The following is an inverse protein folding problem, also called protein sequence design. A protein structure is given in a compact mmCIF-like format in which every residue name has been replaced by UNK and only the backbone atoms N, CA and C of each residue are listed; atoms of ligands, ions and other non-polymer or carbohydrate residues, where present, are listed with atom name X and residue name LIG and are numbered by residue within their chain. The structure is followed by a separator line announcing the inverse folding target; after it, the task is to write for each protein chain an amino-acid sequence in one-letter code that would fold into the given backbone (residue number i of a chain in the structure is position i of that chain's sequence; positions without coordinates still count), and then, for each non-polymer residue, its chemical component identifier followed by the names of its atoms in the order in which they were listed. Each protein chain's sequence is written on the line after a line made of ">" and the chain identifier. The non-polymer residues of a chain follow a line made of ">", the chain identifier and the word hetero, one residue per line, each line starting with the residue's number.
data_IF_824261786073
#
_entry.id   IF_824261786073
#
_cell.length_a   1.000
_cell.length_b   1.000
_cell.length_c   1.000
_cell.angle_alpha   90.00
_cell.angle_beta   90.00
_cell.angle_gamma   90.00
#
_symmetry.space_group_name_H-M   'P 1'
#
loop_
_entity.id
_entity.type
_entity.pdbx_description
1 polymer ?
#
# COMPACT_ATOMS: atom_id res chain seq x y z
N UNK A 1 -4.19 -5.41 -4.61
CA UNK A 1 -3.99 -5.50 -3.17
C UNK A 1 -2.58 -6.59 -3.31
N UNK A 2 -1.24 -5.64 -3.98
CA UNK A 2 -0.39 -6.47 -4.07
C UNK A 2 1.10 -5.39 -4.39
N UNK A 3 0.34 -4.02 -4.69
CA UNK A 3 0.95 -2.99 -4.81
C UNK A 3 0.89 -2.57 -3.46
N UNK A 4 0.11 -2.60 -2.41
CA UNK A 4 -0.89 -2.12 -1.03
C UNK A 4 -0.04 -3.54 -0.10
N UNK A 5 -0.22 -4.64 -0.41
CA UNK A 5 0.57 -5.72 0.22
C UNK A 5 2.14 -5.04 0.37
N UNK A 6 2.62 -5.01 -0.77
CA UNK A 6 4.24 -4.80 -0.60
C UNK A 6 4.67 -3.97 0.66
N UNK A 7 3.76 -2.68 0.86
CA UNK A 7 3.69 -1.50 2.62
C UNK A 7 3.19 -2.39 3.08
N UNK A 8 2.02 -3.22 3.31
CA UNK A 8 1.39 -3.63 4.35
C UNK A 8 1.74 -4.87 5.02
N UNK A 9 2.48 -5.88 4.07
CA UNK A 9 3.06 -7.17 4.77
C UNK A 9 3.92 -7.17 4.78
N UNK A 10 4.81 -5.96 5.19
CA UNK A 10 6.03 -5.51 5.88
C UNK A 10 5.77 -5.32 7.24
N UNK A 11 5.63 -6.88 8.17
CA UNK A 11 6.31 -6.59 9.17
C UNK A 11 7.39 -6.02 9.63
N UNK A 12 6.75 -5.16 10.38
CA UNK A 12 8.07 -4.18 11.17
C UNK A 12 8.58 -5.39 11.98
N UNK A 13 10.52 -5.40 11.73
CA UNK A 13 11.14 -6.16 12.16
C UNK A 13 11.18 -6.07 13.73
N UNK A 14 10.79 -7.03 14.38
CA UNK A 14 10.83 -7.45 15.56
C UNK A 14 12.02 -7.10 16.71
N UNK A 15 12.94 -6.10 16.14
CA UNK A 15 14.23 -5.98 16.60
C UNK A 15 14.32 -4.73 15.97
N UNK A 16 13.84 -3.49 16.35
CA UNK A 16 14.01 -1.90 16.26
C UNK A 16 14.40 -1.40 17.64
N UNK A 17 15.76 -1.43 18.60
CA UNK A 17 16.06 -0.93 19.91
C UNK A 17 15.75 0.23 19.18
N UNK A 18 14.79 1.09 19.81
CA UNK A 18 14.63 2.48 19.79
C UNK A 18 15.80 3.29 20.54
N UNK A 19 16.45 4.00 19.60
CA UNK A 19 17.62 4.91 20.34
C UNK A 19 16.39 5.59 20.99
N UNK A 20 16.75 5.89 22.63
CA UNK A 20 15.31 6.94 23.27
C UNK A 20 15.83 8.43 22.73
N UNK A 21 15.27 9.32 22.38
CA UNK A 21 15.58 10.55 21.93
C UNK A 21 15.85 11.08 22.82
N UNK A 22 17.27 11.03 23.52
CA UNK A 22 17.89 12.09 24.53
C UNK A 22 17.39 13.40 23.68
N UNK A 23 16.85 14.38 24.81
CA UNK A 23 16.98 15.89 24.40
C UNK A 23 18.11 16.60 24.98
N UNK A 24 18.89 16.96 23.46
CA UNK A 24 20.01 17.84 22.85
C UNK A 24 19.38 19.23 23.48
N UNK A 25 19.28 19.32 24.85
CA UNK A 25 19.28 20.61 25.42
C UNK A 25 21.30 21.03 25.67
N UNK A 26 21.42 21.60 24.84
CA UNK A 26 22.97 22.67 25.21
C UNK A 26 24.15 22.69 23.76
N UNK A 27 23.94 24.12 23.31
CA UNK A 27 25.80 24.09 22.89
C UNK A 27 26.45 24.14 21.50
N UNK A 28 26.32 24.88 20.89
CA UNK A 28 27.03 24.24 19.75
C UNK A 28 27.18 23.59 18.17
N UNK A 29 26.56 23.78 17.84
CA UNK A 29 26.62 23.33 15.72
C UNK A 29 27.51 25.02 15.23
N UNK A 30 28.33 25.01 15.06
CA UNK A 30 28.97 25.75 14.31
C UNK A 30 28.40 25.41 12.70
N UNK A 31 27.69 25.95 12.16
CA UNK A 31 27.59 26.25 10.36
C UNK A 31 28.24 26.71 10.15
N UNK A 32 29.78 26.84 9.55
CA UNK A 32 30.24 28.15 8.41
C UNK A 32 29.30 28.03 7.20
N UNK A 33 28.51 28.90 7.31
CA UNK A 33 27.98 29.20 5.90
C UNK A 33 28.90 30.15 5.27
N UNK A 34 28.71 29.85 4.21
CA UNK A 34 30.01 30.77 3.01
C UNK A 34 29.19 31.42 2.66
N UNK A 35 29.38 32.52 2.42
CA UNK A 35 28.38 33.82 2.25
C UNK A 35 28.33 34.58 0.60
N UNK A 36 28.74 33.67 -0.01
CA UNK A 36 29.04 34.06 -1.40
C UNK A 36 28.74 33.98 -2.82
N UNK A 37 27.82 33.79 -2.71
CA UNK A 37 26.38 33.28 -4.37
C UNK A 37 26.09 35.29 -4.84
N UNK A 38 26.86 35.56 -5.51
CA UNK A 38 26.62 36.69 -6.59
C UNK A 38 25.81 36.36 -7.48
N UNK A 39 24.73 36.17 -7.35
CA UNK A 39 23.57 36.06 -8.54
C UNK A 39 23.53 37.33 -9.11
N UNK A 40 24.55 38.00 -10.74
CA UNK A 40 24.18 38.44 -11.20
C UNK A 40 23.32 38.77 -12.45
N UNK A 41 22.40 39.55 -11.97
CA UNK A 41 21.57 40.20 -12.70
C UNK A 41 21.87 40.09 -14.53
N UNK A 42 21.48 39.42 -15.24
CA UNK A 42 21.28 39.76 -16.52
C UNK A 42 19.70 39.82 -16.72
N UNK A 43 19.70 40.77 -16.81
CA UNK A 43 18.17 41.25 -17.78
C UNK A 43 18.03 40.99 -19.18
N UNK A 44 17.48 40.08 -19.75
CA UNK A 44 17.37 39.78 -21.18
C UNK A 44 15.70 39.59 -20.68
N UNK A 45 14.90 40.57 -21.65
CA UNK A 45 13.28 40.88 -21.48
C UNK A 45 13.15 39.71 -22.59
N UNK A 46 12.52 38.44 -22.42
CA UNK A 46 11.17 37.77 -23.09
C UNK A 46 10.30 37.09 -22.31
N UNK A 47 9.15 37.99 -22.60
CA UNK A 47 7.64 37.99 -22.43
C UNK A 47 7.49 36.67 -21.87
N UNK A 48 7.94 35.84 -20.85
CA UNK A 48 7.17 34.44 -20.56
C UNK A 48 5.87 34.40 -19.69
N UNK A 49 4.61 33.83 -19.63
CA UNK A 49 3.74 33.72 -18.83
C UNK A 49 3.70 33.31 -17.69
N UNK A 50 3.49 34.49 -16.45
CA UNK A 50 3.22 34.15 -15.11
C UNK A 50 3.69 33.25 -14.44
N UNK A 51 4.24 32.64 -14.34
CA UNK A 51 4.62 31.03 -13.30
C UNK A 51 3.39 31.16 -12.45
N UNK A 52 2.16 30.25 -12.49
CA UNK A 52 1.28 29.78 -11.46
C UNK A 52 1.51 29.69 -10.02
N UNK A 53 1.14 30.61 -9.04
CA UNK A 53 1.27 30.68 -7.55
C UNK A 53 1.81 28.92 -7.06
N UNK A 54 2.82 28.72 -6.65
CA UNK A 54 3.59 27.65 -6.03
C UNK A 54 2.42 27.83 -4.64
N UNK A 55 1.56 26.81 -4.01
CA UNK A 55 0.84 26.82 -2.63
C UNK A 55 1.86 27.25 -1.68
N UNK A 56 1.14 27.65 -1.26
CA UNK A 56 2.43 28.20 0.24
C UNK A 56 2.31 27.11 1.00
N UNK A 57 3.58 27.14 1.96
CA UNK A 57 3.83 25.60 2.66
C UNK A 57 3.01 25.28 3.46
N UNK A 58 2.06 26.49 4.39
CA UNK A 58 1.06 26.36 4.77
C UNK A 58 0.05 25.70 4.52
N UNK A 59 -0.48 25.98 3.22
CA UNK A 59 -1.74 25.42 2.56
C UNK A 59 -1.21 24.04 2.66
N UNK A 60 -0.17 23.37 2.01
CA UNK A 60 0.14 22.06 1.77
C UNK A 60 0.03 21.45 3.22
N UNK A 61 0.51 22.22 4.54
CA UNK A 61 0.38 21.23 5.93
C UNK A 61 -1.03 21.32 6.21
N UNK A 62 -1.80 22.23 6.39
CA UNK A 62 -3.19 22.29 6.09
C UNK A 62 -4.22 21.37 5.78
N UNK A 63 -3.91 20.97 4.51
CA UNK A 63 -4.70 19.89 3.63
C UNK A 63 -4.17 18.35 3.92
N UNK A 64 -2.49 18.24 4.28
CA UNK A 64 -2.57 17.00 4.80
C UNK A 64 -2.87 16.59 6.40
N UNK A 65 -3.21 17.65 7.07
CA UNK A 65 -3.74 17.80 8.81
C UNK A 65 -5.52 17.13 8.14
N UNK A 66 -5.95 17.99 7.65
CA UNK A 66 -7.03 17.54 7.11
C UNK A 66 -7.65 16.55 6.70
N UNK A 67 -6.79 15.85 5.58
CA UNK A 67 -6.56 14.39 4.98
C UNK A 67 -6.71 13.23 6.73
N UNK A 68 -6.04 13.61 7.05
CA UNK A 68 -5.53 12.63 8.44
C UNK A 68 -6.53 12.73 9.51
N UNK A 69 -6.94 14.28 9.65
CA UNK A 69 -8.43 13.79 10.59
C UNK A 69 -9.28 12.92 10.21
N UNK A 70 -9.55 13.35 8.64
CA UNK A 70 -11.14 12.66 7.77
C UNK A 70 -10.27 11.00 8.02
N UNK A 71 -9.30 10.61 7.58
CA UNK A 71 -9.41 9.15 8.22
C UNK A 71 -9.40 8.70 9.40
N UNK A 72 -9.00 9.76 10.38
CA UNK A 72 -8.77 9.23 11.82
C UNK A 72 -9.99 9.20 11.82
N UNK A 73 -11.49 10.22 11.81
CA UNK A 73 -12.59 10.45 12.05
C UNK A 73 -13.32 9.00 11.39
N UNK A 74 -13.03 8.49 10.13
CA UNK A 74 -13.47 7.10 9.42
C UNK A 74 -13.32 6.35 10.16
N UNK A 75 -11.74 5.98 10.83
CA UNK A 75 -11.54 4.87 11.57
C UNK A 75 -12.20 5.14 12.66
N UNK A 76 -12.40 5.98 13.18
CA UNK A 76 -13.47 6.10 14.59
C UNK A 76 -14.86 5.52 14.46
N UNK A 77 -15.07 6.00 13.71
CA UNK A 77 -16.74 5.70 12.75
C UNK A 77 -17.04 4.43 12.49
N UNK A 78 -15.69 3.45 11.92
CA UNK A 78 -15.72 2.46 11.65
C UNK A 78 -15.45 1.21 12.57
N UNK A 79 -14.73 1.55 13.81
CA UNK A 79 -14.79 0.39 14.67
C UNK A 79 -15.95 1.02 15.76
N UNK A 80 -16.47 2.07 16.23
CA UNK A 80 -17.92 2.38 16.80
C UNK A 80 -19.16 1.50 16.03
N UNK A 81 -19.35 1.39 14.84
CA UNK A 81 -20.38 0.49 14.30
C UNK A 81 -20.76 -0.92 14.60
N UNK A 82 -21.83 -1.03 14.77
CA UNK A 82 -22.21 -2.63 14.92
C UNK A 82 -21.79 -3.10 13.47
N UNK A 83 -22.18 -2.97 12.67
CA UNK A 83 -22.29 -3.41 11.03
C UNK A 83 -20.98 -2.72 10.11
N UNK A 84 -19.92 -2.97 10.58
CA UNK A 84 -18.60 -2.57 10.05
C UNK A 84 -19.02 -2.63 8.49
N UNK A 85 -19.43 -3.68 7.99
CA UNK A 85 -19.23 -4.30 6.69
C UNK A 85 -20.11 -3.61 5.30
N UNK A 86 -21.45 -3.33 6.11
CA UNK A 86 -21.70 -2.19 5.93
C UNK A 86 -21.32 -0.82 5.60
N UNK A 87 -20.86 -0.45 6.50
CA UNK A 87 -19.95 1.41 6.65
C UNK A 87 -19.21 1.14 5.69
N UNK A 88 -18.27 0.16 5.95
CA UNK A 88 -17.06 0.18 4.70
C UNK A 88 -17.81 -0.25 3.22
N UNK A 89 -18.50 -0.58 2.94
CA UNK A 89 -19.10 -0.87 1.82
C UNK A 89 -19.85 0.85 1.17
N UNK A 90 -20.39 1.35 2.03
CA UNK A 90 -20.78 2.69 2.27
C UNK A 90 -19.66 3.87 1.95
N UNK A 91 -18.66 3.50 2.35
CA UNK A 91 -17.20 4.67 2.52
C UNK A 91 -16.45 4.03 2.09
N UNK A 92 -16.51 3.03 0.66
CA UNK A 92 -15.33 2.30 -0.36
C UNK A 92 -14.70 3.36 -0.68
N UNK A 93 -15.33 4.80 -1.25
CA UNK A 93 -13.92 5.71 -1.76
C UNK A 93 -13.40 6.64 -0.79
N UNK A 94 -13.98 6.34 0.26
CA UNK A 94 -13.00 7.13 1.60
C UNK A 94 -11.54 6.08 2.34
N UNK A 95 -11.71 4.84 1.54
CA UNK A 95 -10.77 3.98 2.00
C UNK A 95 -9.67 4.02 1.23
N UNK A 96 -9.15 5.12 1.60
CA UNK A 96 -7.89 5.52 0.81
C UNK A 96 -6.40 5.23 1.38
N UNK A 97 -5.10 5.07 0.87
CA UNK A 97 -3.89 4.75 1.22
C UNK A 97 -3.98 5.82 2.94
N UNK A 98 -4.15 6.97 2.72
CA UNK A 98 -4.00 7.72 4.16
C UNK A 98 -4.65 7.20 4.99
N UNK A 99 -5.87 6.38 5.11
CA UNK A 99 -6.90 5.73 5.84
C UNK A 99 -6.04 4.48 6.46
N UNK A 100 -5.57 3.71 5.48
CA UNK A 100 -4.78 2.38 5.89
C UNK A 100 -3.62 2.98 6.31
N UNK A 101 -2.80 3.95 6.26
CA UNK A 101 -1.46 4.21 7.28
C UNK A 101 -2.11 5.20 8.15
N UNK A 102 -2.72 5.82 8.48
CA UNK A 102 -3.21 6.30 9.64
C UNK A 102 -3.93 5.09 10.55
N UNK A 103 -4.46 4.02 10.39
CA UNK A 103 -5.00 3.50 11.00
C UNK A 103 -3.85 1.81 11.06
N UNK A 104 -3.09 1.87 10.45
CA UNK A 104 -1.70 1.30 11.16
C UNK A 104 -1.10 1.55 11.88
N UNK A 105 -0.69 2.97 12.02
CA UNK A 105 -0.25 4.46 12.78
C UNK A 105 -0.63 3.98 14.61
N UNK A 106 -2.30 3.97 14.52
CA UNK A 106 -3.06 3.76 15.84
C UNK A 106 -2.81 2.17 16.42
N UNK A 107 -2.88 1.13 15.36
CA UNK A 107 -2.71 0.44 15.69
C UNK A 107 -1.18 -0.05 16.62
N UNK A 108 -0.50 0.38 15.74
CA UNK A 108 1.18 0.06 16.72
C UNK A 108 1.22 1.12 17.58
N UNK A 109 0.89 2.25 18.30
CA UNK A 109 0.41 2.80 19.31
C UNK A 109 -0.37 1.78 20.34
N UNK A 110 -1.34 1.41 19.58
CA UNK A 110 -2.32 0.75 20.76
C UNK A 110 -0.74 -1.00 21.11
N UNK A 111 -0.76 -1.69 19.95
CA UNK A 111 0.47 -2.46 20.45
C UNK A 111 1.38 -2.12 21.25
N UNK A 112 2.12 -0.71 21.42
CA UNK A 112 3.47 -0.56 22.05
C UNK A 112 2.80 0.14 23.16
N UNK A 113 1.47 0.14 23.72
CA UNK A 113 0.64 0.53 25.02
C UNK A 113 -0.14 -0.87 25.47
N UNK A 114 0.16 -1.97 25.31
CA UNK A 114 0.22 -3.43 25.34
C UNK A 114 -1.41 -3.39 25.27
N UNK A 115 -2.27 -2.49 24.69
CA UNK A 115 -3.47 -2.84 24.94
C UNK A 115 -4.17 -3.51 23.67
N UNK A 116 -3.88 -4.71 23.37
CA UNK A 116 -3.80 -6.33 22.57
C UNK A 116 -5.52 -6.20 22.44
N UNK A 117 -6.51 -5.94 22.86
CA UNK A 117 -7.89 -5.95 22.61
C UNK A 117 -8.04 -4.59 21.66
N UNK A 118 -7.76 -3.41 21.91
CA UNK A 118 -7.56 -2.24 20.96
C UNK A 118 -7.27 -2.67 19.45
N UNK A 119 -6.09 -3.71 19.38
CA UNK A 119 -4.83 -4.17 18.68
C UNK A 119 -5.88 -4.71 17.71
N UNK A 120 -6.77 -5.88 18.38
CA UNK A 120 -7.77 -6.73 17.56
C UNK A 120 -8.99 -6.18 16.89
N UNK A 121 -9.57 -5.39 17.27
CA UNK A 121 -10.86 -4.32 17.22
C UNK A 121 -10.17 -3.92 15.70
N UNK A 122 -8.82 -3.10 15.83
CA UNK A 122 -8.24 -2.21 15.16
C UNK A 122 -8.12 -3.64 13.47
N UNK A 123 -7.48 -4.61 13.94
CA UNK A 123 -7.47 -5.79 12.93
C UNK A 123 -8.38 -5.77 12.21
N UNK A 124 -9.32 -5.93 12.96
CA UNK A 124 -11.31 -6.68 12.58
C UNK A 124 -11.37 -5.45 11.68
N UNK A 125 -11.48 -4.53 11.95
CA UNK A 125 -12.23 -3.66 11.25
C UNK A 125 -11.41 -3.62 10.12
N UNK A 126 -9.65 -3.02 9.63
CA UNK A 126 -9.26 -3.26 9.02
C UNK A 126 -9.34 -4.34 7.71
N UNK A 127 -9.76 -5.37 8.29
CA UNK A 127 -9.79 -6.62 7.46
C UNK A 127 -11.19 -6.60 6.85
N UNK A 128 -12.32 -5.77 7.05
CA UNK A 128 -13.69 -5.39 6.87
C UNK A 128 -13.82 -4.66 5.84
N UNK A 129 -12.67 -3.50 6.08
CA UNK A 129 -12.39 -2.13 5.03
C UNK A 129 -11.58 -2.59 3.98
N UNK A 130 -10.76 -3.77 4.46
CA UNK A 130 -9.76 -3.92 3.21
C UNK A 130 -10.61 -5.15 2.14
N UNK A 131 -11.31 -5.79 3.04
CA UNK A 131 -12.56 -7.13 2.12
C UNK A 131 -13.21 -5.98 0.77
N UNK A 132 -13.95 -4.90 1.57
CA UNK A 132 -14.80 -4.28 1.32
C UNK A 132 -14.06 -3.34 -0.22
N UNK A 133 -12.76 -2.40 0.35
CA UNK A 133 -12.40 -2.37 -1.17
C UNK A 133 -11.70 -3.20 -1.82
N UNK A 134 -11.38 -4.55 -1.63
CA UNK A 134 -10.81 -5.71 -2.18
C UNK A 134 -11.85 -5.68 -3.76
N UNK A 135 -13.05 -5.56 -3.07
CA UNK A 135 -14.30 -5.49 -4.18
C UNK A 135 -14.05 -4.66 -5.39
N UNK A 136 -14.11 -3.65 -4.99
CA UNK A 136 -14.10 -2.80 -6.44
C UNK A 136 -12.63 -2.32 -7.35
N UNK A 137 -11.76 -3.41 -6.98
CA UNK A 137 -10.65 -3.80 -7.69
C UNK A 137 -11.00 -4.22 -9.18
N UNK A 138 -9.68 -4.08 -10.15
CA UNK A 138 -9.73 -4.85 -11.39
C UNK A 138 -10.21 -6.77 -11.19
N UNK A 139 -10.74 -6.84 -12.05
CA UNK A 139 -11.26 -8.74 -11.51
C UNK A 139 -9.90 -9.26 -11.44
N UNK A 140 -8.96 -9.17 -12.39
CA UNK A 140 -7.86 -9.72 -12.75
C UNK A 140 -6.69 -9.48 -11.36
N UNK A 141 -6.63 -8.45 -10.80
CA UNK A 141 -6.43 -7.93 -9.39
C UNK A 141 -7.13 -9.09 -8.40
N UNK A 142 -8.00 -8.87 -8.24
CA UNK A 142 -8.89 -9.63 -7.41
C UNK A 142 -8.32 -11.22 -6.93
N UNK A 143 -8.60 -11.49 -8.77
CA UNK A 143 -8.34 -13.30 -8.68
C UNK A 143 -6.55 -13.44 -8.35
N UNK A 144 -5.29 -12.46 -8.56
CA UNK A 144 -4.65 -12.53 -8.07
C UNK A 144 -4.61 -12.32 -6.88
N UNK A 145 -4.70 -11.97 -6.17
CA UNK A 145 -4.84 -11.42 -4.60
C UNK A 145 -5.51 -12.92 -3.61
N UNK A 146 -6.58 -13.40 -4.03
CA UNK A 146 -7.07 -14.79 -3.89
C UNK A 146 -6.21 -16.07 -3.70
N UNK A 147 -5.45 -15.92 -5.48
CA UNK A 147 -4.33 -17.00 -5.52
C UNK A 147 -3.28 -16.88 -4.40
N UNK A 148 -2.65 -15.38 -4.30
CA UNK A 148 -1.83 -15.05 -3.33
C UNK A 148 -1.96 -15.86 -2.17
N UNK A 149 -3.37 -16.02 -1.26
CA UNK A 149 -4.12 -16.40 -0.30
C UNK A 149 -3.55 -18.06 -0.03
N UNK A 150 -3.85 -18.36 -1.17
CA UNK A 150 -4.57 -19.93 -1.30
C UNK A 150 -3.42 -21.38 -1.39
N UNK A 151 -2.70 -21.20 -0.32
CA UNK A 151 -1.84 -22.27 0.19
C UNK A 151 -1.21 -24.07 -0.89
N UNK A 152 -2.54 -24.20 -0.89
CA UNK A 152 -2.97 -25.37 -1.16
C UNK A 152 -3.19 -25.16 -2.92
N UNK A 153 -1.83 -26.13 -3.67
CA UNK A 153 -2.56 -26.45 -5.51
C UNK A 153 -3.45 -26.28 -5.87
N UNK A 154 -4.41 -27.40 -5.40
CA UNK A 154 -6.03 -27.98 -5.65
C UNK A 154 -6.75 -26.84 -5.18
N UNK A 155 -6.58 -25.74 -4.54
CA UNK A 155 -7.41 -24.16 -3.58
C UNK A 155 -7.28 -23.84 -5.37
N UNK A 156 -5.92 -23.30 -5.49
CA UNK A 156 -5.17 -22.18 -6.86
C UNK A 156 -6.03 -22.86 -7.82
N UNK A 157 -6.39 -24.09 -8.70
CA UNK A 157 -6.68 -24.88 -9.80
C UNK A 157 -7.81 -25.04 -10.12
N UNK A 158 -8.40 -25.10 -8.45
CA UNK A 158 -10.05 -24.23 -8.56
C UNK A 158 -10.77 -23.17 -9.20
N UNK A 159 -10.01 -21.96 -8.37
CA UNK A 159 -9.41 -21.08 -8.91
C UNK A 159 -9.31 -20.34 -10.02
N UNK A 160 -8.50 -21.22 -10.59
CA UNK A 160 -8.22 -20.84 -12.06
C UNK A 160 -9.59 -20.87 -13.10
N UNK A 161 -9.84 -22.40 -12.81
CA UNK A 161 -11.07 -22.85 -13.57
C UNK A 161 -12.31 -22.26 -13.63
N UNK A 162 -12.96 -21.33 -12.43
CA UNK A 162 -13.33 -20.46 -12.33
C UNK A 162 -13.34 -19.17 -12.62
N UNK A 163 -12.24 -18.96 -13.10
CA UNK A 163 -11.85 -17.57 -13.78
C UNK A 163 -11.28 -17.68 -15.43
N UNK A 164 -11.44 -18.74 -15.80
CA UNK A 164 -11.16 -19.30 -17.44
C UNK A 164 -10.65 -17.90 -18.06
N UNK A 165 -11.71 -17.03 -17.85
CA UNK A 165 -12.00 -15.97 -19.02
C UNK A 165 -10.90 -14.82 -18.74
N UNK A 166 -10.30 -14.92 -18.10
CA UNK A 166 -8.49 -14.02 -17.74
C UNK A 166 -7.77 -14.28 -17.76
N UNK A 167 -7.59 -15.70 -18.55
CA UNK A 167 -6.43 -16.44 -18.44
C UNK A 167 -5.89 -16.65 -19.72
N UNK A 168 -6.44 -15.22 -20.78
CA UNK A 168 -6.18 -15.47 -22.29
C UNK A 168 -4.49 -15.33 -22.39
N UNK A 169 -4.00 -15.98 -23.51
CA UNK A 169 -2.73 -15.00 -23.41
C UNK A 169 -2.20 -13.76 -23.57
N UNK A 170 -3.25 -12.91 -24.42
CA UNK A 170 -2.81 -11.38 -24.34
C UNK A 170 -3.77 -10.61 -22.83
N UNK A 171 -3.98 -11.42 -21.55
CA UNK A 171 -4.80 -10.95 -20.85
C UNK A 171 -4.20 -10.05 -19.50
N UNK A 172 -4.12 -8.81 -19.08
CA UNK A 172 -3.58 -8.17 -18.26
C UNK A 172 -3.41 -8.79 -17.15
N UNK A 173 -4.43 -10.03 -16.83
CA UNK A 173 -3.42 -11.08 -16.21
C UNK A 173 -1.80 -11.29 -15.94
N UNK A 174 -1.57 -11.69 -16.82
CA UNK A 174 -0.06 -12.24 -17.68
C UNK A 174 0.30 -11.03 -17.30
N UNK A 175 0.53 -9.43 -17.75
CA UNK A 175 1.50 -8.50 -17.40
C UNK A 175 1.40 -7.76 -16.27
N UNK A 176 0.17 -8.14 -15.11
CA UNK A 176 0.32 -7.92 -14.00
C UNK A 176 1.09 -8.90 -13.04
N UNK A 177 1.31 -10.29 -13.50
CA UNK A 177 1.88 -11.03 -13.06
C UNK A 177 3.47 -10.75 -12.88
N UNK A 178 3.57 -10.20 -14.08
CA UNK A 178 5.14 -10.00 -14.48
C UNK A 178 5.82 -8.62 -14.13
N UNK A 179 5.20 -7.58 -14.40
CA UNK A 179 5.11 -6.33 -13.58
C UNK A 179 5.57 -6.84 -12.18
N UNK A 180 4.54 -7.67 -11.46
CA UNK A 180 4.82 -7.94 -9.78
C UNK A 180 5.88 -8.96 -9.61
N UNK A 181 5.93 -9.77 -10.36
CA UNK A 181 7.58 -10.19 -10.09
C UNK A 181 8.51 -9.28 -10.43
N UNK A 182 9.02 -8.60 -11.04
CA UNK A 182 9.76 -7.98 -11.63
C UNK A 182 9.95 -6.89 -10.29
N UNK A 183 9.05 -6.51 -10.07
CA UNK A 183 8.50 -5.45 -8.94
C UNK A 183 9.55 -6.13 -7.28
N UNK A 184 9.15 -7.63 -7.21
CA UNK A 184 9.25 -7.93 -5.98
C UNK A 184 11.52 -8.09 -6.57
N UNK A 185 11.66 -8.61 -7.57
CA UNK A 185 13.24 -9.12 -7.39
C UNK A 185 13.73 -7.58 -7.35
N UNK A 186 13.29 -6.23 -7.64
CA UNK A 186 14.22 -5.26 -7.56
C UNK A 186 14.22 -4.82 -5.97
N UNK A 187 13.55 -5.33 -4.97
CA UNK A 187 13.14 -4.91 -3.31
C UNK A 187 14.82 -5.81 -3.19
N UNK A 188 15.00 -5.05 -1.75
CA UNK A 188 16.55 -6.32 -1.29
C UNK A 188 16.04 -7.60 -0.73
N UNK A 189 16.93 -7.98 -0.23
CA UNK A 189 17.00 -9.41 -0.35
C UNK A 189 16.10 -9.51 1.11
N UNK A 190 15.36 -10.75 1.36
CA UNK A 190 14.77 -11.05 2.93
C UNK A 190 14.08 -12.14 2.38
N UNK A 191 13.44 -12.25 3.93
CA UNK A 191 12.98 -14.39 3.26
C UNK A 191 11.75 -14.32 3.27
N UNK A 192 11.52 -12.53 3.15
CA UNK A 192 9.82 -12.47 2.99
C UNK A 192 9.73 -12.50 1.25
N UNK A 193 10.72 -11.90 1.42
CA UNK A 193 10.81 -11.45 -0.91
C UNK A 193 10.93 -12.93 -1.62
N UNK A 194 12.01 -13.73 -0.92
CA UNK A 194 12.13 -14.84 -1.82
C UNK A 194 10.78 -16.09 -1.59
N UNK A 195 10.12 -15.37 -0.86
CA UNK A 195 9.07 -16.64 0.07
C UNK A 195 7.92 -15.86 -1.09
N UNK A 196 7.59 -14.91 -1.43
CA UNK A 196 6.76 -13.84 -2.37
C UNK A 196 6.86 -14.07 -3.61
N UNK A 197 8.19 -14.44 -4.25
CA UNK A 197 8.74 -14.79 -5.62
C UNK A 197 8.67 -15.84 -6.14
N UNK A 198 8.78 -17.25 -5.07
CA UNK A 198 8.70 -18.20 -5.16
C UNK A 198 6.79 -18.43 -5.67
N UNK A 199 6.47 -17.74 -4.68
CA UNK A 199 4.41 -17.80 -4.69
C UNK A 199 4.34 -17.22 -6.21
N UNK A 200 4.91 -16.15 -6.38
CA UNK A 200 4.23 -15.59 -8.02
C UNK A 200 4.93 -16.58 -9.25
N UNK A 201 6.12 -17.18 -8.93
CA UNK A 201 6.24 -17.78 -10.20
C UNK A 201 6.11 -19.32 -10.20
N UNK A 202 5.22 -19.79 -9.41
CA UNK A 202 4.29 -21.04 -9.03
C UNK A 202 2.94 -20.43 -9.66
N UNK A 203 2.52 -19.71 -9.30
CA UNK A 203 1.25 -18.87 -10.16
C UNK A 203 1.77 -18.61 -11.09
N UNK A 204 1.99 -17.99 -11.95
CA UNK A 204 2.66 -17.98 -13.28
C UNK A 204 2.80 -19.18 -14.08
N UNK A 205 3.43 -20.17 -13.44
CA UNK A 205 3.56 -21.64 -14.02
C UNK A 205 2.06 -21.94 -14.32
N UNK A 206 1.85 -22.61 -13.33
CA UNK A 206 0.09 -23.21 -12.79
C UNK A 206 -0.45 -22.19 -14.37
N UNK A 207 -1.02 -20.75 -13.84
CA UNK A 207 -1.46 -20.16 -15.25
C UNK A 207 -1.26 -20.21 -16.65
N UNK A 208 0.15 -20.33 -16.82
CA UNK A 208 0.39 -20.74 -18.76
C UNK A 208 0.05 -21.89 -18.70
N UNK A 209 0.14 -22.73 -17.74
CA UNK A 209 -0.17 -24.40 -18.30
C UNK A 209 -1.86 -24.56 -18.59
N UNK A 210 -2.36 -23.74 -17.92
CA UNK A 210 -4.03 -23.73 -17.98
C UNK A 210 -4.39 -23.16 -18.78
N UNK A 211 -3.96 -22.09 -19.09
CA UNK A 211 -3.92 -20.93 -20.49
C UNK A 211 -3.95 -22.04 -21.81
N UNK A 212 -2.38 -22.44 -21.82
CA UNK A 212 -2.18 -23.83 -22.75
C UNK A 212 -3.35 -25.07 -22.99
N UNK A 213 -4.11 -25.60 -22.18
CA UNK A 213 -5.21 -26.16 -22.26
C UNK A 213 -6.40 -25.64 -22.73
N UNK A 214 -6.70 -24.69 -22.16
CA UNK A 214 -7.69 -23.55 -22.92
C UNK A 214 -7.73 -23.58 -24.40
N UNK A 215 -6.28 -23.37 -25.04
CA UNK A 215 -6.15 -23.39 -26.10
C UNK A 215 -6.69 -24.11 -27.19
N UNK A 216 -6.25 -25.50 -26.72
CA UNK A 216 -6.31 -26.75 -27.61
C UNK A 216 -8.01 -27.04 -27.30
N UNK A 217 -8.67 -26.47 -26.85
CA UNK A 217 -10.10 -27.28 -26.67
C UNK A 217 -11.08 -26.32 -27.15
N UNK A 218 -10.74 -24.57 -27.16
CA UNK A 218 -11.72 -24.19 -28.10
C UNK A 218 -10.88 -23.88 -29.39
#
# INVERSE_FOLDING_TARGET
>A
MALFVCHALIKPPAHLNFIPFHSCTNSRCNWGFDPQVRCALRLSATSHPRTKCRASESERVAELSKRQMKSTDLLAELLRTDNRQQFAQEHVDSLTEDFFLVSSTFMEMARKDGNMDMVKQIESALKVAMDEKGKTLRPEIQLLNQLLQQNRASERSATFRGNSQYLRNDSYFFELLRMMTNDVEMQPDSPQKSKLLKRLQIIMTEADAISRTLQKTG
#
